data_IF_558701521062
#
_entry.id   IF_558701521062
#
_cell.length_a   1.000
_cell.length_b   1.000
_cell.length_c   1.000
_cell.angle_alpha   90.00
_cell.angle_beta   90.00
_cell.angle_gamma   90.00
#
_symmetry.space_group_name_H-M   'P 1'
#
loop_
_entity.id
_entity.type
_entity.pdbx_description
1 polymer ?
#
# COMPACT_ATOMS: atom_id res chain seq x y z
N UNK A 1 16.77 24.70 2.66
CA UNK A 1 17.32 24.12 1.88
C UNK A 1 19.00 24.17 2.00
N UNK A 2 20.10 23.52 1.80
CA UNK A 2 21.15 22.80 1.53
C UNK A 2 21.92 23.53 0.06
N UNK A 3 22.72 23.59 -0.32
CA UNK A 3 23.54 23.56 -1.53
C UNK A 3 23.42 22.32 -2.15
N UNK A 4 24.29 21.35 -1.35
CA UNK A 4 23.69 20.38 -1.80
C UNK A 4 22.04 19.34 -2.25
N UNK A 5 21.27 19.92 -1.70
CA UNK A 5 19.83 19.98 -2.20
C UNK A 5 19.34 20.59 -3.60
N UNK A 6 20.08 21.45 -3.80
CA UNK A 6 19.88 22.21 -5.25
C UNK A 6 20.59 21.82 -5.96
N UNK A 7 21.60 20.67 -5.97
CA UNK A 7 22.70 20.07 -6.87
C UNK A 7 22.16 18.12 -6.73
N UNK A 8 21.14 17.99 -6.60
CA UNK A 8 20.11 16.74 -6.43
C UNK A 8 19.49 16.92 -7.94
N UNK A 9 19.68 15.93 -8.51
CA UNK A 9 18.92 15.06 -9.85
C UNK A 9 17.59 14.46 -9.50
N UNK A 10 16.20 15.39 -9.72
CA UNK A 10 14.97 14.88 -9.79
C UNK A 10 14.64 13.73 -10.23
N UNK A 11 13.92 12.65 -9.79
CA UNK A 11 13.89 11.47 -10.85
C UNK A 11 12.12 11.30 -10.31
N UNK A 12 11.23 10.67 -11.11
CA UNK A 12 10.53 10.39 -11.12
C UNK A 12 10.09 9.10 -10.29
N UNK A 13 9.39 8.40 -9.23
CA UNK A 13 9.24 7.05 -9.11
C UNK A 13 7.63 6.59 -8.49
N UNK A 14 7.06 5.47 -9.28
CA UNK A 14 5.24 5.19 -9.60
C UNK A 14 6.05 3.91 -8.36
N UNK A 15 4.52 3.33 -8.18
CA UNK A 15 4.25 2.24 -7.47
C UNK A 15 2.41 2.64 -7.26
N UNK A 16 2.44 1.14 -7.54
CA UNK A 16 1.02 1.26 -7.11
C UNK A 16 0.52 0.04 -6.20
N UNK A 17 -0.58 -0.31 -5.52
CA UNK A 17 -0.78 -1.21 -4.12
C UNK A 17 -2.44 -0.94 -4.03
N UNK A 18 -2.55 -1.39 -2.78
CA UNK A 18 -4.07 -1.84 -2.32
C UNK A 18 -4.64 -1.91 -1.08
N UNK A 19 -5.81 -1.53 -0.91
CA UNK A 19 -6.36 -1.97 0.56
C UNK A 19 -7.22 -3.04 0.30
N UNK A 20 -6.84 -4.34 0.84
CA UNK A 20 -8.00 -5.28 0.42
C UNK A 20 -8.72 -5.13 1.91
N UNK A 21 -9.94 -5.32 1.91
CA UNK A 21 -11.02 -5.48 2.80
C UNK A 21 -11.82 -6.86 2.27
N UNK A 22 -12.23 -7.18 3.95
CA UNK A 22 -13.36 -7.90 4.22
C UNK A 22 -14.59 -7.24 5.42
N UNK A 23 -15.77 -7.96 5.19
CA UNK A 23 -16.56 -7.56 5.98
C UNK A 23 -16.17 -8.77 6.60
N UNK A 24 -15.92 -8.79 7.96
CA UNK A 24 -15.56 -10.13 9.40
C UNK A 24 -16.96 -9.65 9.95
N UNK A 25 -17.15 -10.54 10.99
CA UNK A 25 -17.65 -10.79 12.38
C UNK A 25 -17.98 -9.52 12.98
N UNK A 26 -17.09 -8.25 13.51
CA UNK A 26 -16.97 -7.35 13.85
C UNK A 26 -16.77 -6.21 13.14
N UNK A 27 -17.17 -6.45 11.87
CA UNK A 27 -17.23 -4.92 11.06
C UNK A 27 -16.28 -4.98 10.01
N UNK A 28 -15.69 -4.29 9.11
CA UNK A 28 -14.65 -4.21 8.27
C UNK A 28 -12.92 -4.37 8.89
N UNK A 29 -12.50 -5.71 7.72
CA UNK A 29 -11.47 -5.48 8.44
C UNK A 29 -10.23 -5.64 6.92
N UNK A 30 -9.51 -5.16 7.19
CA UNK A 30 -8.25 -4.61 6.19
C UNK A 30 -7.03 -5.46 6.59
N UNK A 31 -6.43 -5.48 5.19
CA UNK A 31 -5.07 -6.43 5.36
C UNK A 31 -3.80 -5.42 5.85
N UNK A 32 -2.76 -5.40 6.61
CA UNK A 32 -1.74 -4.97 6.88
C UNK A 32 -0.49 -5.89 6.50
N UNK A 33 0.52 -5.01 6.45
CA UNK A 33 2.44 -5.85 5.89
C UNK A 33 2.94 -5.35 7.18
N UNK A 34 3.92 -6.03 7.89
CA UNK A 34 4.53 -5.68 8.81
C UNK A 34 5.85 -6.13 8.94
N UNK A 35 6.58 -5.36 9.61
CA UNK A 35 8.21 -5.48 9.82
C UNK A 35 8.70 -5.63 11.08
N UNK A 36 8.65 -6.46 11.65
CA UNK A 36 8.52 -6.42 13.34
C UNK A 36 9.84 -5.40 13.80
N UNK A 37 11.14 -6.09 13.12
CA UNK A 37 12.56 -4.86 13.24
C UNK A 37 12.81 -3.63 13.28
N UNK A 38 11.34 -3.08 12.25
CA UNK A 38 11.30 -1.71 12.35
C UNK A 38 10.02 -1.37 13.00
N UNK A 39 8.87 -2.39 13.69
CA UNK A 39 7.79 -1.84 14.24
C UNK A 39 6.78 -1.04 13.02
N UNK A 40 7.14 -1.47 11.91
CA UNK A 40 6.15 -1.28 10.54
C UNK A 40 5.13 -1.84 10.72
N UNK A 41 4.05 -0.69 10.32
CA UNK A 41 2.85 -1.68 9.52
C UNK A 41 2.33 -0.39 8.86
N UNK A 42 2.15 -1.29 7.26
CA UNK A 42 2.07 -0.55 5.78
C UNK A 42 0.73 -1.47 5.07
N UNK A 43 0.73 -0.66 3.87
CA UNK A 43 -0.04 -0.88 2.87
C UNK A 43 0.72 -1.80 1.94
N UNK A 44 -0.10 -2.87 1.17
CA UNK A 44 1.06 -3.11 0.14
C UNK A 44 0.63 -3.04 -0.76
N UNK A 45 2.53 -2.89 -1.46
CA UNK A 45 2.43 -1.78 -2.58
C UNK A 45 3.80 -2.12 -3.38
N UNK A 46 3.73 -2.02 -4.63
CA UNK A 46 5.39 -2.02 -5.62
C UNK A 46 5.55 -1.43 -6.45
N UNK A 47 6.53 -1.77 -7.51
CA UNK A 47 7.36 -1.22 -9.16
C UNK A 47 6.99 -1.64 -9.94
N UNK A 48 6.22 -0.82 -10.76
CA UNK A 48 5.81 -1.86 -12.34
C UNK A 48 6.84 -2.06 -12.61
N UNK A 49 6.63 -3.30 -13.33
CA UNK A 49 7.43 -4.06 -14.48
C UNK A 49 7.11 -3.82 -15.67
N UNK A 50 8.16 -3.58 -16.72
CA UNK A 50 7.98 -3.47 -17.91
C UNK A 50 6.45 -3.65 -18.73
N UNK A 51 5.77 -2.78 -19.03
CA UNK A 51 4.73 -3.26 -19.48
C UNK A 51 3.66 -3.45 -18.83
N UNK A 52 3.44 -3.48 -17.44
CA UNK A 52 2.62 -3.37 -16.91
C UNK A 52 1.57 -2.32 -16.27
N UNK A 53 0.07 -2.01 -16.43
CA UNK A 53 -0.35 -0.75 -15.97
C UNK A 53 -0.60 -0.77 -14.75
N UNK A 54 -0.92 0.19 -13.80
CA UNK A 54 -0.77 0.32 -12.90
C UNK A 54 -2.33 -0.69 -12.33
N UNK A 55 -2.95 -1.15 -12.36
CA UNK A 55 -3.75 -1.80 -12.50
C UNK A 55 -3.40 -3.47 -12.16
N UNK A 56 -2.68 -3.71 -12.85
CA UNK A 56 -1.92 -5.16 -13.08
C UNK A 56 -0.96 -5.08 -11.74
N UNK A 57 -0.34 -4.00 -11.78
CA UNK A 57 1.32 -3.77 -11.00
C UNK A 57 0.53 -3.91 -9.82
N UNK A 58 -0.74 -3.34 -9.08
CA UNK A 58 -1.14 -3.24 -7.97
C UNK A 58 -2.17 -4.55 -7.81
N UNK A 59 -2.56 -5.64 -8.62
CA UNK A 59 -3.15 -6.76 -8.28
C UNK A 59 -1.66 -7.90 -8.08
N UNK A 60 -1.22 -7.26 -8.78
CA UNK A 60 0.30 -8.28 -8.74
C UNK A 60 1.38 -8.45 -7.54
N UNK A 61 1.40 -7.21 -6.99
CA UNK A 61 2.40 -6.80 -5.74
C UNK A 61 1.45 -7.10 -4.38
N UNK A 62 -0.16 -6.41 -4.72
CA UNK A 62 -0.98 -7.04 -3.22
C UNK A 62 -0.81 -8.77 -3.43
N UNK A 63 -1.01 -9.49 -4.13
CA UNK A 63 -1.25 -10.93 -4.41
C UNK A 63 -0.02 -11.04 -4.01
N UNK A 64 1.44 -11.03 -3.98
CA UNK A 64 2.60 -11.22 -3.45
C UNK A 64 2.54 -10.89 -2.28
N UNK A 65 2.53 -9.56 -1.76
CA UNK A 65 3.00 -9.72 -0.71
C UNK A 65 2.07 -9.65 0.75
N UNK A 66 1.06 -9.97 0.28
CA UNK A 66 -0.70 -10.55 1.34
C UNK A 66 -0.63 -11.62 0.71
N UNK A 67 -0.23 -12.69 -0.18
CA UNK A 67 -0.40 -14.20 0.04
C UNK A 67 -2.19 -14.65 -0.51
N UNK A 68 -2.86 -13.48 -0.89
CA UNK A 68 -4.32 -13.46 -1.01
C UNK A 68 -4.39 -12.95 -2.86
N UNK A 69 -5.08 -13.87 -3.30
CA UNK A 69 -5.63 -13.59 -4.79
C UNK A 69 -6.76 -12.26 -4.78
N UNK A 70 -6.42 -11.20 -5.14
CA UNK A 70 -7.59 -9.85 -5.25
C UNK A 70 -7.82 -9.64 -6.45
N UNK A 71 -9.11 -8.80 -6.32
CA UNK A 71 -9.63 -8.24 -7.09
C UNK A 71 -9.88 -6.82 -7.47
N UNK A 72 -9.58 -5.60 -7.95
CA UNK A 72 -9.79 -4.29 -7.75
C UNK A 72 -11.59 -4.31 -7.99
N UNK A 73 -12.23 -3.10 -7.07
CA UNK A 73 -13.73 -2.91 -6.99
C UNK A 73 -13.93 -1.26 -7.19
N UNK A 74 -12.54 -0.51 -6.75
CA UNK A 74 -12.36 0.96 -6.65
C UNK A 74 -10.91 1.31 -7.03
N UNK A 75 -10.92 2.63 -7.38
CA UNK A 75 -10.15 3.84 -7.33
C UNK A 75 -9.64 4.69 -6.06
N UNK A 76 -9.34 4.54 -5.44
CA UNK A 76 -8.69 5.33 -3.74
C UNK A 76 -7.49 6.63 -4.02
N UNK A 77 -7.65 6.74 -5.55
CA UNK A 77 -6.26 7.86 -5.69
C UNK A 77 -4.98 8.10 -5.03
N UNK A 78 -3.64 8.70 -5.11
CA UNK A 78 -2.86 8.52 -5.01
C UNK A 78 -2.60 9.18 -3.60
N UNK A 79 -1.20 8.96 -3.49
CA UNK A 79 -0.33 9.77 -2.59
C UNK A 79 1.01 10.16 -2.90
N UNK A 80 1.54 11.23 -2.48
CA UNK A 80 2.72 12.00 -3.51
C UNK A 80 3.57 12.05 -1.90
N UNK A 81 4.86 11.84 -2.20
CA UNK A 81 5.85 12.23 -1.43
C UNK A 81 7.26 12.34 -2.16
N UNK A 82 8.19 13.09 -1.49
CA UNK A 82 9.89 13.18 -1.63
C UNK A 82 10.65 12.44 -0.65
N UNK A 83 11.75 12.43 -1.10
CA UNK A 83 13.13 11.82 -0.17
C UNK A 83 14.20 12.12 -1.16
N UNK A 84 14.86 11.98 -0.40
CA UNK A 84 16.40 12.61 -1.06
C UNK A 84 17.30 11.08 -0.74
N UNK A 85 17.93 10.63 -1.93
CA UNK A 85 19.43 10.02 -1.42
C UNK A 85 20.57 10.67 -1.97
N UNK A 86 21.17 11.42 -0.95
CA UNK A 86 22.10 12.34 -1.16
C UNK A 86 23.59 11.85 -1.98
N UNK A 87 24.04 10.86 -1.51
CA UNK A 87 25.22 9.46 -1.96
C UNK A 87 24.67 9.45 -3.43
N UNK A 88 23.55 9.05 -3.84
CA UNK A 88 23.56 9.03 -5.11
C UNK A 88 23.51 9.84 -5.89
N UNK A 89 23.23 10.92 -5.43
CA UNK A 89 22.91 12.38 -5.80
C UNK A 89 21.45 12.76 -6.55
N UNK A 90 20.72 11.96 -5.84
CA UNK A 90 19.08 11.85 -6.62
C UNK A 90 18.09 12.61 -5.52
N UNK A 91 17.42 13.07 -5.70
CA UNK A 91 15.99 13.67 -5.22
C UNK A 91 14.61 12.54 -5.94
N UNK A 92 13.95 11.72 -5.32
CA UNK A 92 12.94 10.90 -6.08
C UNK A 92 11.37 11.83 -5.62
N UNK A 93 11.05 11.65 -6.46
CA UNK A 93 9.38 12.41 -6.14
C UNK A 93 8.67 11.19 -6.45
N UNK A 94 7.96 10.90 -5.48
CA UNK A 94 7.24 9.19 -5.58
C UNK A 94 5.91 9.32 -5.57
N UNK A 95 4.88 8.92 -6.48
CA UNK A 95 3.02 8.85 -6.55
C UNK A 95 3.58 7.33 -6.13
N UNK A 96 2.40 6.83 -5.32
CA UNK A 96 1.61 6.09 -5.23
C UNK A 96 0.16 5.54 -5.47
N UNK A 97 -0.15 5.41 -6.20
CA UNK A 97 -1.58 4.83 -6.74
C UNK A 97 -1.97 3.58 -5.41
N UNK A 98 -3.29 4.12 -5.34
CA UNK A 98 -3.89 2.82 -4.21
C UNK A 98 -5.35 2.64 -5.05
N UNK A 99 -5.86 1.27 -4.67
CA UNK A 99 -7.01 0.90 -5.32
C UNK A 99 -7.66 0.24 -4.17
N UNK A 100 -9.13 0.01 -3.82
CA UNK A 100 -9.77 -0.91 -3.32
C UNK A 100 -9.89 -2.31 -3.98
N UNK A 101 -10.13 -3.46 -2.81
CA UNK A 101 -9.47 -4.64 -2.90
C UNK A 101 -10.45 -5.42 -2.13
N UNK A 102 -10.89 -6.62 -2.86
CA UNK A 102 -11.50 -7.26 -2.24
C UNK A 102 -11.04 -9.09 -2.51
N UNK A 103 -10.54 -9.69 -1.67
CA UNK A 103 -10.13 -11.03 -1.77
C UNK A 103 -11.07 -11.85 -2.44
N UNK A 104 -10.65 -12.87 -3.62
CA UNK A 104 -11.12 -13.84 -4.42
C UNK A 104 -11.71 -15.14 -3.79
N UNK A 105 -10.89 -15.09 -2.57
CA UNK A 105 -10.92 -16.74 -2.20
C UNK A 105 -9.97 -17.79 -1.92
N UNK A 106 -9.22 -17.43 -3.11
CA UNK A 106 -8.00 -18.20 -3.15
C UNK A 106 -6.44 -17.56 -2.64
N UNK A 107 -5.84 -18.30 -1.70
CA UNK A 107 -4.79 -18.05 -0.82
C UNK A 107 -5.05 -17.29 0.64
N UNK A 108 -3.80 -17.29 1.51
CA UNK A 108 -4.25 -16.82 2.48
C UNK A 108 -3.02 -16.10 3.01
N UNK A 109 -3.07 -15.21 3.81
CA UNK A 109 -2.12 -13.82 4.59
C UNK A 109 -1.01 -15.11 4.65
N UNK A 110 -1.06 -15.78 5.32
CA UNK A 110 -0.26 -17.10 5.39
C UNK A 110 0.66 -17.30 4.29
N UNK A 111 0.28 -16.93 3.38
CA UNK A 111 1.07 -17.40 1.89
C UNK A 111 1.78 -16.16 1.55
N UNK A 112 1.98 -15.52 2.29
CA UNK A 112 2.82 -14.22 1.89
C UNK A 112 4.05 -14.43 1.49
N UNK A 113 4.80 -13.45 0.89
CA UNK A 113 6.28 -13.70 0.50
C UNK A 113 7.26 -13.12 1.44
N UNK A 114 8.14 -12.95 1.40
CA UNK A 114 9.66 -12.99 2.15
C UNK A 114 9.60 -11.28 2.86
N UNK A 115 8.88 -10.14 1.93
CA UNK A 115 9.54 -8.92 2.09
C UNK A 115 8.87 -8.18 3.09
N UNK A 116 7.91 -8.73 3.91
CA UNK A 116 7.15 -8.64 5.20
C UNK A 116 6.89 -9.68 6.10
N UNK A 117 8.19 -9.64 7.15
CA UNK A 117 7.71 -11.17 7.79
C UNK A 117 6.40 -11.11 8.75
N UNK A 118 5.51 -10.45 8.81
CA UNK A 118 4.06 -10.38 9.49
C UNK A 118 2.99 -10.14 7.92
N UNK A 119 2.15 -10.42 8.04
CA UNK A 119 0.69 -10.19 7.43
C UNK A 119 -0.49 -10.91 8.01
N UNK A 120 -1.13 -9.30 8.49
CA UNK A 120 -2.56 -9.96 8.86
C UNK A 120 -3.82 -9.44 8.30
N UNK A 121 -5.13 -9.65 8.91
CA UNK A 121 -6.39 -8.94 8.72
C UNK A 121 -5.86 -8.18 10.36
N UNK A 122 -6.75 -7.17 10.54
CA UNK A 122 -6.83 -5.67 11.24
C UNK A 122 -8.44 -5.45 11.30
N UNK A 123 -9.11 -5.03 12.03
CA UNK A 123 -10.52 -4.48 11.97
C UNK A 123 -9.99 -2.67 11.49
N UNK A 124 -10.51 -2.35 10.87
CA UNK A 124 -10.47 -0.70 10.28
C UNK A 124 -9.85 0.50 11.60
N UNK A 125 -10.72 0.14 12.43
CA UNK A 125 -10.38 1.02 13.49
C UNK A 125 -8.94 0.79 13.98
N UNK A 126 -8.65 -0.55 14.48
CA UNK A 126 -7.50 -0.97 15.06
C UNK A 126 -5.98 -0.86 14.22
N UNK A 127 -6.70 -0.73 12.29
CA UNK A 127 -5.13 -1.13 11.40
C UNK A 127 -5.17 0.96 11.25
N UNK A 128 -5.93 1.90 11.67
CA UNK A 128 -5.88 3.23 11.50
C UNK A 128 -4.60 3.70 12.82
N UNK A 129 -5.10 2.69 13.66
CA UNK A 129 -4.08 3.45 15.14
C UNK A 129 -2.48 2.61 14.67
N UNK A 130 -2.34 1.63 14.44
CA UNK A 130 -0.95 1.12 14.54
C UNK A 130 -0.23 1.49 13.24
N UNK A 131 -0.86 1.77 11.97
CA UNK A 131 -0.02 2.07 10.85
C UNK A 131 0.95 3.28 10.92
N UNK A 132 1.72 2.81 10.42
CA UNK A 132 3.42 3.71 10.52
C UNK A 132 3.14 4.95 9.37
N UNK A 133 2.42 5.07 8.47
CA UNK A 133 2.77 5.93 7.24
C UNK A 133 1.14 7.17 7.46
N UNK A 134 1.41 8.33 7.58
CA UNK A 134 0.11 8.90 8.42
C UNK A 134 -0.78 9.23 6.49
N UNK A 135 -0.24 8.75 5.34
CA UNK A 135 -0.47 9.17 4.22
C UNK A 135 -0.92 7.33 4.04
N UNK A 136 -0.91 6.67 4.39
CA UNK A 136 -1.45 5.28 3.95
C UNK A 136 -2.97 5.69 5.00
N UNK A 137 -2.40 6.08 6.11
CA UNK A 137 -3.83 6.14 7.07
C UNK A 137 -5.45 7.05 6.45
N UNK A 138 -4.38 8.05 5.46
CA UNK A 138 -5.60 8.76 5.14
C UNK A 138 -6.43 7.83 3.67
N UNK A 139 -4.93 7.15 2.68
CA UNK A 139 -6.02 6.10 2.06
C UNK A 139 -6.87 5.01 2.61
N UNK A 140 -6.56 4.60 3.96
CA UNK A 140 -7.64 3.62 4.37
C UNK A 140 -8.81 4.38 5.08
N UNK A 141 -8.50 5.50 5.31
CA UNK A 141 -9.69 6.18 5.72
C UNK A 141 -10.82 6.41 4.31
N UNK A 142 -10.59 6.64 2.82
CA UNK A 142 -10.92 6.69 2.31
C UNK A 142 -11.09 5.93 1.58
N UNK A 143 -10.82 4.53 1.96
CA UNK A 143 -11.43 3.09 1.93
C UNK A 143 -12.27 2.77 2.59
N UNK A 144 -12.77 3.28 3.69
CA UNK A 144 -13.59 2.97 4.66
C UNK A 144 -15.05 3.95 4.02
N UNK A 145 -14.55 5.25 3.50
CA UNK A 145 -15.61 6.41 3.37
C UNK A 145 -16.12 5.76 2.12
N UNK A 146 -15.49 5.04 0.85
CA UNK A 146 -16.00 4.32 -0.55
C UNK A 146 -16.88 2.97 0.18
N UNK A 147 -16.72 2.20 0.91
CA UNK A 147 -17.14 0.55 1.47
C UNK A 147 -18.50 1.73 1.79
N UNK A 148 -18.61 2.54 2.65
CA UNK A 148 -20.02 3.13 3.94
C UNK A 148 -20.51 3.65 2.62
N UNK A 149 -20.14 4.17 1.77
CA UNK A 149 -20.93 5.39 0.42
C UNK A 149 -21.97 4.17 -0.39
N UNK A 150 -21.53 2.82 -0.25
CA UNK A 150 -22.39 2.04 -1.56
C UNK A 150 -23.18 1.63 -0.92
N UNK A 151 -23.95 1.95 0.27
CA UNK A 151 -25.08 1.13 0.94
C UNK A 151 -26.31 2.27 0.16
#
# INVERSE_FOLDING_TARGET
MTARDLDLRIEQAVSAGGVVYRRGEHGIEVVLCGRSSEGLWALPKGTPERGESLQETALREVSEETGLGVRIVGDLGAIEYSFARPVQGVRFEKTVYHFLMEPTGIGSVDEHDGEYDRVAWFQAEEALRIMTHRNEIHIVRRALAAIEGVT
#
